data_IF_147582044186
#
_entry.id   IF_147582044186
#
_cell.length_a   1.000
_cell.length_b   1.000
_cell.length_c   1.000
_cell.angle_alpha   90.00
_cell.angle_beta   90.00
_cell.angle_gamma   90.00
#
_symmetry.space_group_name_H-M   'P 1'
#
loop_
_entity.id
_entity.type
_entity.pdbx_description
1 polymer ?
#
# COMPACT_ATOMS: atom_id res chain seq x y z
N UNK A 1 -15.90 1.20 14.60
CA UNK A 1 -16.24 2.67 13.61
C UNK A 1 -15.29 2.90 12.23
N UNK A 2 -14.26 2.70 12.40
CA UNK A 2 -13.23 2.60 11.61
C UNK A 2 -13.59 1.78 10.34
N UNK A 3 -13.47 0.33 10.57
CA UNK A 3 -14.12 -0.32 9.29
C UNK A 3 -15.42 -0.28 8.60
N UNK A 4 -16.50 0.55 9.64
CA UNK A 4 -17.92 1.50 8.86
C UNK A 4 -17.59 2.80 8.32
N UNK A 5 -16.76 3.24 8.45
CA UNK A 5 -16.10 4.53 7.64
C UNK A 5 -15.27 3.89 6.33
N UNK A 6 -14.66 2.95 6.44
CA UNK A 6 -13.72 2.56 5.65
C UNK A 6 -14.77 2.01 4.76
N UNK A 7 -15.70 0.76 4.85
CA UNK A 7 -16.50 0.06 4.29
C UNK A 7 -17.27 1.36 2.86
N UNK A 8 -17.93 2.31 4.06
CA UNK A 8 -18.90 3.87 3.43
C UNK A 8 -18.09 4.47 2.23
N UNK A 9 -16.43 4.24 2.59
CA UNK A 9 -15.52 5.23 1.45
C UNK A 9 -14.93 4.24 -0.09
N UNK A 10 -15.14 2.80 0.65
CA UNK A 10 -14.97 2.23 -0.68
C UNK A 10 -16.04 1.38 -1.33
N UNK A 11 -16.84 0.86 -0.62
CA UNK A 11 -18.18 0.52 -1.12
C UNK A 11 -18.73 0.62 -2.49
N UNK A 12 -18.57 1.85 -2.73
CA UNK A 12 -18.94 2.42 -4.17
C UNK A 12 -17.72 3.03 -5.15
N UNK A 13 -17.98 2.58 -6.36
CA UNK A 13 -17.15 3.21 -7.14
C UNK A 13 -17.76 4.32 -8.29
N UNK A 14 -17.04 4.97 -8.92
CA UNK A 14 -17.70 6.28 -9.94
C UNK A 14 -17.18 5.77 -11.35
N UNK A 15 -18.11 5.34 -12.47
CA UNK A 15 -17.29 5.08 -13.49
C UNK A 15 -17.36 6.35 -14.51
N UNK A 16 -16.03 6.70 -14.91
CA UNK A 16 -16.07 7.60 -15.64
C UNK A 16 -16.21 9.46 -15.32
N UNK A 17 -16.30 10.30 -16.06
CA UNK A 17 -15.88 11.42 -15.79
C UNK A 17 -16.61 11.98 -14.65
N UNK A 18 -16.30 12.83 -13.39
CA UNK A 18 -17.10 12.91 -12.61
C UNK A 18 -18.10 14.00 -12.94
N UNK A 19 -19.60 13.34 -12.77
CA UNK A 19 -20.82 14.19 -12.05
C UNK A 19 -22.16 13.59 -12.44
N UNK A 20 -22.12 12.21 -13.36
CA UNK A 20 -23.56 12.20 -13.98
C UNK A 20 -23.76 10.78 -13.80
N UNK A 21 -22.89 9.67 -13.45
CA UNK A 21 -23.16 8.20 -12.84
C UNK A 21 -24.02 7.95 -11.35
N UNK A 22 -24.55 6.80 -11.47
CA UNK A 22 -24.81 6.02 -10.28
C UNK A 22 -23.97 5.49 -9.85
N UNK A 23 -24.14 5.70 -8.64
CA UNK A 23 -22.85 4.50 -7.71
C UNK A 23 -22.69 3.47 -7.62
N UNK A 24 -21.77 2.89 -8.80
CA UNK A 24 -22.50 0.96 -8.53
C UNK A 24 -21.02 0.47 -7.01
N UNK A 25 -21.67 -0.45 -6.76
CA UNK A 25 -21.25 -0.79 -5.89
C UNK A 25 -19.89 -2.12 -6.59
N UNK A 26 -18.71 -1.62 -5.75
CA UNK A 26 -17.10 -2.48 -5.80
C UNK A 26 -17.30 -3.90 -5.99
N UNK A 27 -17.96 -4.18 -5.24
CA UNK A 27 -18.32 -5.48 -5.20
C UNK A 27 -19.21 -6.42 -6.20
N UNK A 28 -19.99 -5.68 -6.91
CA UNK A 28 -20.59 -6.34 -8.28
C UNK A 28 -19.61 -6.04 -9.70
N UNK A 29 -18.50 -4.91 -9.59
CA UNK A 29 -17.85 -4.93 -11.02
C UNK A 29 -16.29 -5.21 -11.01
N UNK A 30 -15.93 -5.80 -9.69
CA UNK A 30 -14.65 -6.16 -9.28
C UNK A 30 -14.42 -7.45 -9.93
N UNK A 31 -13.32 -7.66 -10.65
CA UNK A 31 -13.29 -8.84 -11.60
C UNK A 31 -11.48 -8.87 -10.72
N UNK A 32 -11.47 -10.18 -10.49
CA UNK A 32 -10.33 -10.70 -9.76
C UNK A 32 -8.71 -10.36 -10.41
N UNK A 33 -7.73 -9.31 -10.00
CA UNK A 33 -6.85 -9.16 -11.03
C UNK A 33 -5.95 -10.01 -11.16
N UNK A 34 -4.92 -10.72 -12.17
CA UNK A 34 -3.85 -11.52 -12.03
C UNK A 34 -2.34 -10.72 -11.55
N UNK A 35 -2.28 -11.29 -10.25
CA UNK A 35 -1.03 -10.62 -9.81
C UNK A 35 -0.02 -11.80 -9.85
N UNK A 36 1.19 -11.61 -10.41
CA UNK A 36 2.33 -12.34 -10.71
C UNK A 36 3.77 -11.70 -9.70
N UNK A 37 4.19 -12.82 -9.27
CA UNK A 37 5.64 -12.51 -8.36
C UNK A 37 6.02 -11.77 -9.56
N UNK A 38 6.67 -10.59 -9.06
CA UNK A 38 7.90 -9.90 -9.80
C UNK A 38 9.57 -10.62 -9.50
N UNK A 39 9.59 -10.70 -11.23
CA UNK A 39 11.09 -11.44 -10.75
C UNK A 39 12.13 -10.14 -10.88
N UNK A 40 13.21 -10.93 -10.35
CA UNK A 40 14.74 -9.52 -9.87
C UNK A 40 15.21 -9.13 -10.98
N UNK A 41 14.61 -9.22 -12.15
CA UNK A 41 14.84 -8.47 -13.36
C UNK A 41 14.95 -6.75 -13.02
N UNK A 42 16.34 -6.05 -13.19
CA UNK A 42 16.79 -4.25 -13.31
C UNK A 42 14.97 -3.85 -13.57
N UNK A 43 14.51 -2.50 -13.31
CA UNK A 43 13.74 -1.66 -13.66
C UNK A 43 14.34 -1.16 -14.89
N UNK A 44 14.22 -1.41 -16.13
CA UNK A 44 14.53 -0.96 -17.43
C UNK A 44 14.03 0.58 -17.46
N UNK A 45 14.58 1.37 -17.16
CA UNK A 45 13.57 3.02 -17.47
C UNK A 45 13.19 2.69 -19.21
N UNK A 46 12.71 1.52 -19.63
CA UNK A 46 12.39 1.67 -20.84
C UNK A 46 10.91 2.09 -20.78
N UNK A 47 10.10 2.79 -22.00
CA UNK A 47 8.77 2.91 -21.98
C UNK A 47 7.71 1.80 -21.70
N UNK A 48 6.33 2.14 -20.52
CA UNK A 48 5.59 1.18 -20.50
C UNK A 48 5.30 0.12 -21.16
N UNK A 49 5.16 0.32 -22.47
CA UNK A 49 4.81 -0.75 -23.81
C UNK A 49 5.90 -1.52 -23.61
N UNK A 50 6.99 -1.82 -23.87
CA UNK A 50 8.30 -2.87 -23.76
C UNK A 50 8.14 -3.43 -22.59
N UNK A 51 7.61 -2.82 -21.37
CA UNK A 51 7.50 -3.74 -20.37
C UNK A 51 6.18 -4.35 -20.02
N UNK A 52 5.55 -4.08 -20.65
CA UNK A 52 4.21 -4.75 -21.15
C UNK A 52 4.53 -6.07 -21.92
N UNK A 53 5.27 -5.69 -22.97
CA UNK A 53 5.94 -7.04 -24.48
C UNK A 53 6.25 -7.81 -23.26
N UNK A 54 7.39 -7.34 -22.47
CA UNK A 54 8.23 -8.02 -22.16
C UNK A 54 7.91 -8.42 -21.01
N UNK A 55 6.90 -8.08 -20.38
CA UNK A 55 6.06 -9.62 -19.34
C UNK A 55 5.07 -10.35 -19.92
N UNK A 56 4.74 -10.38 -21.34
CA UNK A 56 3.84 -11.24 -22.23
C UNK A 56 4.61 -12.23 -22.36
N UNK A 57 6.04 -11.58 -22.54
CA UNK A 57 6.69 -12.77 -23.69
C UNK A 57 6.72 -14.18 -22.80
N UNK A 58 6.63 -15.27 -22.68
CA UNK A 58 6.82 -16.94 -21.78
C UNK A 58 7.75 -16.86 -21.15
N UNK A 59 7.53 -16.64 -20.07
CA UNK A 59 8.86 -16.58 -19.04
C UNK A 59 9.36 -18.29 -19.02
N UNK A 60 10.78 -18.41 -19.36
CA UNK A 60 11.19 -20.16 -19.17
C UNK A 60 10.57 -20.66 -17.74
N UNK A 61 9.82 -20.04 -16.88
CA UNK A 61 9.40 -20.50 -15.74
C UNK A 61 7.89 -19.93 -15.06
N UNK A 62 6.88 -21.02 -14.90
CA UNK A 62 5.55 -20.83 -14.99
C UNK A 62 5.71 -19.24 -13.62
N UNK A 63 4.89 -18.30 -14.42
CA UNK A 63 4.40 -16.90 -13.64
C UNK A 63 3.61 -17.70 -11.91
N UNK A 64 4.00 -17.18 -10.84
CA UNK A 64 2.85 -17.55 -9.83
C UNK A 64 2.09 -16.87 -9.60
N UNK A 65 0.73 -16.85 -9.62
CA UNK A 65 -0.24 -16.03 -9.57
C UNK A 65 -0.57 -15.80 -7.93
N UNK A 66 -0.68 -14.66 -7.58
CA UNK A 66 -0.63 -14.62 -6.17
C UNK A 66 -2.15 -14.33 -6.12
N UNK A 67 -2.99 -14.33 -5.60
CA UNK A 67 -4.29 -14.20 -4.83
C UNK A 67 -4.26 -12.81 -3.81
N UNK A 68 -4.92 -11.58 -3.55
CA UNK A 68 -4.84 -10.60 -2.77
C UNK A 68 -4.99 -10.86 -1.92
N UNK A 69 -5.58 -11.86 -1.23
CA UNK A 69 -5.65 -12.60 0.17
C UNK A 69 -4.21 -12.86 0.38
N UNK A 70 -3.53 -13.47 -0.23
CA UNK A 70 -1.99 -14.35 0.09
C UNK A 70 -0.71 -12.78 0.20
N UNK A 71 -1.19 -11.94 -0.58
CA UNK A 71 -0.09 -11.00 -0.50
C UNK A 71 1.09 -10.79 0.20
N UNK A 72 0.58 -10.93 1.61
CA UNK A 72 1.69 -10.97 2.81
C UNK A 72 2.09 -12.48 3.05
N UNK A 73 1.47 -13.84 2.59
CA UNK A 73 1.63 -14.80 2.90
C UNK A 73 3.36 -15.12 2.67
N UNK A 74 4.37 -15.96 3.23
CA UNK A 74 5.13 -16.41 2.16
C UNK A 74 5.44 -16.77 0.99
N UNK A 75 6.62 -16.48 1.03
CA UNK A 75 7.16 -16.83 -0.95
C UNK A 75 7.41 -18.98 -0.40
N UNK A 76 7.23 -19.66 -1.54
CA UNK A 76 7.49 -20.99 -1.07
C UNK A 76 9.39 -21.20 -0.65
N UNK A 77 9.18 -22.21 -0.12
CA UNK A 77 11.43 -22.01 0.47
C UNK A 77 11.63 -20.26 1.36
N UNK A 78 10.76 -19.72 1.88
CA UNK A 78 10.72 -19.26 2.89
C UNK A 78 9.73 -19.28 3.88
N UNK A 79 9.71 -18.92 5.31
CA UNK A 79 8.68 -19.32 6.29
C UNK A 79 8.46 -18.17 6.90
N UNK A 80 9.05 -16.70 7.10
CA UNK A 80 8.50 -15.64 7.24
C UNK A 80 7.85 -14.95 6.28
N UNK A 81 6.72 -14.31 7.01
CA UNK A 81 6.02 -13.18 6.12
C UNK A 81 6.07 -11.88 5.56
N UNK A 82 5.93 -11.56 4.66
CA UNK A 82 6.10 -10.86 3.78
C UNK A 82 5.74 -9.44 4.72
N UNK A 83 6.76 -8.55 5.45
CA UNK A 83 6.43 -6.94 5.66
C UNK A 83 6.14 -6.17 4.90
N UNK A 84 6.83 -6.44 3.90
CA UNK A 84 6.45 -5.00 2.65
C UNK A 84 6.47 -5.22 1.66
N UNK A 85 5.05 -5.53 0.74
CA UNK A 85 5.08 -5.37 -0.52
C UNK A 85 5.32 -4.21 -1.74
N UNK A 86 5.36 -4.53 -2.54
CA UNK A 86 5.06 -3.13 -3.89
C UNK A 86 4.73 -3.87 -5.46
N UNK A 87 3.76 -3.71 -5.08
CA UNK A 87 2.63 -3.61 -6.58
C UNK A 87 3.18 -2.55 -7.81
N UNK A 88 3.51 -3.70 -8.35
CA UNK A 88 4.09 -2.62 -10.17
C UNK A 88 3.10 -2.68 -10.88
N UNK A 89 2.48 -1.61 -11.98
CA UNK A 89 1.86 -1.85 -12.97
C UNK A 89 1.33 -0.68 -13.73
N UNK A 90 1.31 -0.54 -15.19
CA UNK A 90 0.92 0.48 -15.77
C UNK A 90 -0.25 1.65 -15.30
N UNK A 91 -0.40 2.45 -15.85
CA UNK A 91 -1.59 3.61 -15.55
C UNK A 91 -2.88 2.62 -16.05
N UNK A 92 -3.92 2.99 -15.24
CA UNK A 92 -5.39 2.30 -15.33
C UNK A 92 -5.09 0.71 -15.17
N UNK A 93 -4.18 0.29 -14.95
CA UNK A 93 -4.35 -1.52 -14.67
C UNK A 93 -4.80 -1.88 -13.29
N UNK A 94 -5.69 -0.72 -12.72
CA UNK A 94 -6.77 -1.41 -11.54
C UNK A 94 -6.27 -1.73 -10.14
N UNK A 95 -4.55 -1.11 -9.82
CA UNK A 95 -3.67 -1.24 -8.50
C UNK A 95 -4.62 -0.27 -7.63
N UNK A 96 -5.01 0.79 -7.74
CA UNK A 96 -5.97 1.43 -6.53
C UNK A 96 -7.35 0.53 -6.41
N UNK A 97 -8.07 -0.18 -7.22
CA UNK A 97 -9.51 -0.75 -7.30
C UNK A 97 -8.67 -1.64 -6.50
N UNK A 98 -7.71 -2.28 -6.75
CA UNK A 98 -7.53 -3.69 -6.09
C UNK A 98 -6.96 -2.95 -4.45
N UNK A 99 -6.63 -2.51 -3.78
CA UNK A 99 -6.18 -2.09 -2.35
C UNK A 99 -7.56 -1.85 -1.81
N UNK A 100 -8.04 -1.06 -2.82
CA UNK A 100 -9.36 -0.68 -2.26
C UNK A 100 -10.63 -1.71 -2.00
N UNK A 101 -10.96 -2.99 -2.69
CA UNK A 101 -11.01 -3.81 -3.20
C UNK A 101 -10.44 -5.02 -1.40
N UNK A 102 -9.55 -4.66 -1.25
CA UNK A 102 -8.57 -5.65 0.26
C UNK A 102 -9.39 -4.69 1.17
N UNK A 103 -9.36 -3.51 1.10
CA UNK A 103 -9.70 -2.32 2.28
C UNK A 103 -11.30 -3.31 2.49
N UNK A 104 -12.08 -3.16 1.51
CA UNK A 104 -13.45 -3.10 1.74
C UNK A 104 -13.77 -4.97 2.13
N UNK A 105 -13.24 -5.50 1.73
CA UNK A 105 -13.43 -7.13 2.03
C UNK A 105 -12.91 -7.26 3.58
N UNK A 106 -11.83 -6.58 4.05
CA UNK A 106 -11.45 -6.75 5.35
C UNK A 106 -12.32 -5.76 5.99
N UNK A 107 -13.14 -4.59 5.91
CA UNK A 107 -14.24 -3.91 6.78
C UNK A 107 -15.75 -4.56 6.50
N UNK A 108 -15.98 -5.45 5.82
CA UNK A 108 -17.12 -6.82 5.56
C UNK A 108 -16.87 -7.82 6.39
N UNK A 109 -15.66 -7.95 6.84
CA UNK A 109 -15.79 -8.90 7.49
C UNK A 109 -15.54 -10.44 6.45
N UNK A 110 -15.00 -9.99 5.32
CA UNK A 110 -14.91 -11.07 3.90
C UNK A 110 -13.76 -12.09 3.92
N UNK A 111 -12.61 -11.08 4.57
CA UNK A 111 -11.11 -11.83 3.97
C UNK A 111 -10.29 -10.49 5.59
N UNK A 112 -9.16 -11.61 5.28
CA UNK A 112 -8.20 -10.84 5.92
C UNK A 112 -8.46 -10.52 7.71
N UNK A 113 -9.39 -11.22 8.66
CA UNK A 113 -10.02 -10.89 9.73
C UNK A 113 -8.30 -11.12 10.89
N UNK A 114 -7.35 -12.02 10.47
CA UNK A 114 -6.19 -11.81 11.51
C UNK A 114 -5.84 -9.84 11.74
N UNK A 115 -6.11 -9.58 10.45
CA UNK A 115 -5.72 -8.14 10.56
C UNK A 115 -6.37 -7.51 11.48
N UNK A 116 -5.74 -7.10 12.63
CA UNK A 116 -6.37 -5.52 13.97
C UNK A 116 -6.87 -4.21 12.99
N UNK A 117 -5.96 -3.91 11.97
CA UNK A 117 -6.22 -2.70 11.73
C UNK A 117 -5.51 -2.74 10.03
N UNK A 118 -6.60 -1.60 9.37
CA UNK A 118 -5.93 -1.15 8.08
C UNK A 118 -6.10 0.41 7.87
N UNK A 119 -4.92 0.45 7.20
CA UNK A 119 -4.75 2.23 7.24
C UNK A 119 -3.87 2.16 5.59
N UNK A 120 -5.27 2.60 4.68
CA UNK A 120 -4.96 3.04 3.60
C UNK A 120 -4.93 4.73 3.12
N UNK A 121 -3.64 4.73 2.54
CA UNK A 121 -3.31 6.56 2.25
C UNK A 121 -2.96 6.66 1.08
N UNK A 122 -3.19 7.47 0.51
CA UNK A 122 -2.94 8.03 -0.93
C UNK A 122 -1.45 8.59 -0.72
N UNK A 123 0.04 8.44 -1.52
CA UNK A 123 1.00 9.41 -1.11
C UNK A 123 -0.06 10.72 -1.87
N UNK A 124 -0.85 11.00 -2.78
CA UNK A 124 -1.13 12.64 -3.02
C UNK A 124 -2.27 13.25 -1.43
N UNK A 125 -2.48 12.18 -0.41
CA UNK A 125 -2.82 12.80 0.70
C UNK A 125 -1.68 13.44 1.27
N UNK A 126 -0.67 12.21 1.55
CA UNK A 126 0.21 12.11 2.32
C UNK A 126 1.13 13.89 1.23
N UNK A 127 1.51 13.83 0.56
CA UNK A 127 1.91 15.53 -0.04
C UNK A 127 1.24 16.97 0.57
N UNK A 128 0.33 16.78 0.90
CA UNK A 128 -0.84 17.63 1.73
C UNK A 128 0.12 18.15 3.20
N UNK A 129 1.08 17.17 3.62
CA UNK A 129 1.30 16.97 4.54
C UNK A 129 2.48 17.63 4.92
N UNK A 130 3.45 17.90 3.59
CA UNK A 130 4.68 18.01 3.60
C UNK A 130 5.36 18.98 4.32
N UNK A 131 5.12 19.97 4.93
CA UNK A 131 5.34 21.32 5.93
C UNK A 131 5.09 20.94 6.95
N UNK A 132 4.06 19.52 7.41
CA UNK A 132 4.45 19.59 9.29
C UNK A 132 5.38 18.16 9.28
N UNK A 133 4.95 18.69 10.97
CA UNK A 133 5.49 17.45 11.51
C UNK A 133 4.34 16.59 12.20
N UNK A 134 4.54 15.62 12.49
CA UNK A 134 3.81 14.66 12.85
C UNK A 134 4.58 13.44 13.08
N UNK A 135 4.17 12.65 14.67
CA UNK A 135 4.75 11.09 14.83
C UNK A 135 3.55 10.25 13.79
N UNK A 136 4.04 8.91 14.15
CA UNK A 136 2.97 7.90 13.13
C UNK A 136 2.02 7.45 13.87
N UNK A 137 1.74 7.74 15.10
CA UNK A 137 0.04 8.28 15.89
C UNK A 137 -0.14 9.38 15.42
N UNK A 138 0.25 10.47 15.56
CA UNK A 138 -0.80 11.60 14.33
C UNK A 138 -0.75 11.69 13.31
N UNK A 139 -0.11 11.16 12.55
CA UNK A 139 -0.19 10.38 11.14
C UNK A 139 -1.74 9.83 10.75
N UNK A 140 -1.40 8.68 11.92
CA UNK A 140 -2.60 7.86 11.62
C UNK A 140 -4.46 8.78 12.18
N UNK A 141 -4.20 9.16 12.97
CA UNK A 141 -5.07 10.23 14.07
C UNK A 141 -5.70 11.15 12.99
N UNK A 142 -4.85 11.69 12.20
CA UNK A 142 -5.04 13.00 11.01
C UNK A 142 -5.89 12.51 9.94
N UNK A 143 -5.91 10.83 9.50
CA UNK A 143 -6.90 10.74 8.77
C UNK A 143 -7.58 9.81 8.87
N UNK A 144 -7.62 9.35 10.22
CA UNK A 144 -8.78 8.20 10.85
C UNK A 144 -9.25 8.66 12.23
N UNK A 145 -9.90 9.66 12.35
CA UNK A 145 -10.07 10.25 13.75
C UNK A 145 -10.45 9.38 14.59
N UNK A 146 -10.97 8.50 14.15
CA UNK A 146 -12.24 7.19 15.32
C UNK A 146 -10.86 6.52 15.47
N UNK A 147 -9.79 6.35 15.15
CA UNK A 147 -9.03 5.96 16.46
C UNK A 147 -8.17 6.59 17.56
N UNK A 148 -8.11 7.58 17.38
CA UNK A 148 -8.48 9.21 18.27
C UNK A 148 -9.43 8.94 19.24
N UNK A 149 -10.22 9.08 18.34
CA UNK A 149 -11.60 8.69 19.15
C UNK A 149 -11.59 7.47 20.37
N UNK A 150 -10.78 6.77 19.57
CA UNK A 150 -10.78 5.26 20.54
C UNK A 150 -9.63 5.16 21.27
N UNK A 151 -8.82 6.12 21.67
CA UNK A 151 -7.83 6.23 22.61
C UNK A 151 -6.61 5.20 21.67
N UNK A 152 -6.71 4.68 20.53
CA UNK A 152 -5.75 3.78 19.84
C UNK A 152 -4.45 4.57 19.58
N UNK A 153 -3.45 4.22 20.25
CA UNK A 153 -1.92 5.12 19.96
C UNK A 153 -0.79 4.25 20.00
N UNK A 154 -0.81 2.63 20.26
CA UNK A 154 0.10 1.93 20.10
C UNK A 154 -0.25 0.43 19.84
N UNK A 155 0.04 0.93 18.54
CA UNK A 155 -0.11 -0.16 17.74
C UNK A 155 0.87 -0.84 17.00
N UNK A 156 2.18 -1.02 18.29
CA UNK A 156 2.65 -2.25 18.56
C UNK A 156 2.34 -3.67 18.94
N UNK A 157 0.69 -3.57 19.86
CA UNK A 157 0.28 -4.54 20.09
C UNK A 157 -0.46 -5.08 19.17
N UNK A 158 -0.61 -4.47 17.58
CA UNK A 158 -1.96 -5.20 16.76
C UNK A 158 -1.22 -5.53 15.29
N UNK A 159 -1.37 -6.02 15.34
CA UNK A 159 -1.36 -6.73 13.66
C UNK A 159 -2.20 -5.29 12.34
N UNK A 160 -1.32 -4.49 12.03
CA UNK A 160 -1.72 -3.27 11.34
C UNK A 160 -1.08 -3.70 10.08
N UNK A 161 -2.06 -3.65 8.75
CA UNK A 161 -1.57 -2.88 7.10
C UNK A 161 -1.49 -1.77 7.24
N UNK A 162 -0.60 -1.05 6.55
CA UNK A 162 -0.61 0.39 6.08
C UNK A 162 -0.64 0.20 4.66
N UNK A 163 -1.50 0.62 3.67
CA UNK A 163 -1.50 0.69 2.25
C UNK A 163 -0.89 2.11 1.95
N UNK A 164 -0.09 2.47 0.99
CA UNK A 164 0.06 3.36 0.46
C UNK A 164 0.11 3.63 -0.84
N UNK A 165 -0.95 4.03 -1.37
CA UNK A 165 -1.19 4.03 -3.07
C UNK A 165 -0.42 5.30 -3.79
N UNK A 166 0.06 4.47 -4.79
CA UNK A 166 0.55 5.96 -6.05
C UNK A 166 1.49 6.34 -5.49
N UNK A 167 3.02 5.97 -5.43
CA UNK A 167 3.92 6.55 -5.34
C UNK A 167 4.62 6.86 -5.96
N UNK A 168 4.31 7.28 -7.48
CA UNK A 168 4.24 7.49 -8.80
C UNK A 168 3.74 9.17 -8.13
N UNK A 169 3.25 9.28 -7.68
CA UNK A 169 2.60 10.30 -6.78
C UNK A 169 2.93 11.08 -6.20
N UNK A 170 3.99 10.65 -5.58
CA UNK A 170 4.74 11.08 -4.12
C UNK A 170 5.93 12.31 -4.56
N UNK A 171 6.12 13.50 -3.89
CA UNK A 171 6.78 14.62 -4.65
C UNK A 171 8.13 14.75 -3.53
N UNK A 172 7.96 14.21 -2.32
CA UNK A 172 9.04 14.67 -1.46
C UNK A 172 10.16 13.42 -1.51
N UNK A 173 11.56 13.41 -1.54
CA UNK A 173 12.60 12.76 -1.43
C UNK A 173 12.50 12.11 -0.14
N UNK A 174 12.66 10.60 -0.35
CA UNK A 174 12.66 9.50 0.04
C UNK A 174 14.39 8.91 0.32
N UNK A 175 14.83 9.52 1.61
CA UNK A 175 15.86 8.96 1.80
C UNK A 175 16.31 7.88 2.57
N UNK A 176 17.10 6.63 1.87
CA UNK A 176 17.01 5.78 2.62
C UNK A 176 18.60 5.24 3.37
N UNK A 177 19.49 6.61 2.59
CA UNK A 177 20.38 6.31 3.11
C UNK A 177 21.06 7.10 4.38
N UNK A 178 20.57 8.61 4.37
CA UNK A 178 21.04 9.43 5.39
C UNK A 178 19.47 9.90 6.38
N UNK A 179 18.46 9.02 6.09
CA UNK A 179 17.54 9.71 6.80
C UNK A 179 17.76 9.19 8.10
N UNK A 180 17.26 9.55 9.75
CA UNK A 180 17.59 9.59 11.09
C UNK A 180 17.10 7.95 11.38
N UNK A 181 17.55 7.40 11.99
CA UNK A 181 16.89 6.51 12.81
C UNK A 181 15.75 6.18 13.16
N UNK A 182 14.44 6.60 13.12
CA UNK A 182 13.10 6.85 13.65
C UNK A 182 12.71 5.55 14.80
N UNK A 183 12.98 5.10 15.69
CA UNK A 183 11.71 4.17 16.07
C UNK A 183 10.46 4.16 17.39
N UNK A 184 10.25 5.20 17.44
CA UNK A 184 9.71 5.88 18.46
C UNK A 184 8.25 6.58 17.52
N UNK A 185 7.14 5.54 17.96
CA UNK A 185 5.99 6.17 17.01
C UNK A 185 5.17 7.09 17.32
N UNK A 186 5.52 7.53 18.94
CA UNK A 186 5.03 9.11 19.37
C UNK A 186 6.56 9.98 19.08
N UNK A 187 7.41 10.19 18.63
CA UNK A 187 7.84 11.28 18.22
C UNK A 187 7.27 11.74 17.21
N UNK A 188 7.96 13.06 16.76
CA UNK A 188 6.71 13.69 15.64
C UNK A 188 8.60 13.46 14.44
N UNK A 189 8.25 13.65 13.48
CA UNK A 189 8.83 13.83 12.29
C UNK A 189 8.35 15.14 11.38
N UNK A 190 9.48 14.85 9.96
CA UNK A 190 8.44 14.98 8.82
C UNK A 190 7.99 13.59 8.31
N UNK A 191 7.12 13.97 7.11
CA UNK A 191 6.36 12.69 6.78
C UNK A 191 7.57 11.64 5.83
N UNK A 192 8.41 12.08 5.46
CA UNK A 192 9.69 11.62 4.33
C UNK A 192 10.20 10.98 5.36
N UNK A 193 10.55 11.17 6.95
CA UNK A 193 11.57 10.24 7.75
C UNK A 193 10.40 9.70 8.28
N UNK A 194 9.25 9.73 8.76
CA UNK A 194 8.28 8.38 9.07
C UNK A 194 8.17 7.68 8.06
N UNK A 195 7.85 7.96 6.64
CA UNK A 195 7.80 6.73 5.52
C UNK A 195 8.71 5.89 5.38
N UNK A 196 9.77 6.69 5.21
CA UNK A 196 11.28 6.08 5.06
C UNK A 196 11.98 4.73 5.90
N UNK A 197 11.84 5.20 7.57
CA UNK A 197 11.63 4.58 8.36
C UNK A 197 10.75 3.14 8.72
N UNK A 198 9.50 3.63 8.30
CA UNK A 198 8.27 2.60 8.02
C UNK A 198 8.75 1.67 7.34
N UNK A 199 8.92 1.84 5.81
CA UNK A 199 9.59 1.25 4.84
C UNK A 199 11.31 0.35 4.80
N UNK A 200 11.95 0.73 5.71
CA UNK A 200 13.23 0.45 6.35
C UNK A 200 12.83 -1.06 7.51
N UNK A 201 11.75 -0.30 8.37
CA UNK A 201 11.40 -1.54 9.35
C UNK A 201 12.11 -1.35 10.45
N UNK A 202 12.25 0.28 10.54
CA UNK A 202 13.05 0.90 11.78
C UNK A 202 11.89 1.61 12.74
N UNK A 203 10.59 2.00 12.07
CA UNK A 203 9.57 2.60 12.97
C UNK A 203 8.64 1.58 12.73
N UNK A 204 7.88 0.62 13.75
CA UNK A 204 6.62 -0.15 13.80
C UNK A 204 6.78 -1.38 13.01
N UNK A 205 8.09 -1.99 13.27
CA UNK A 205 8.36 -3.29 12.40
C UNK A 205 7.74 -4.67 12.08
N UNK A 206 6.57 -4.85 13.31
CA UNK A 206 5.86 -5.57 13.70
C UNK A 206 4.42 -5.09 12.51
N UNK A 207 4.05 -4.47 11.76
CA UNK A 207 3.08 -3.57 10.86
C UNK A 207 3.76 -4.53 9.36
N UNK A 208 2.39 -4.61 8.37
CA UNK A 208 2.68 -5.03 7.11
C UNK A 208 2.54 -3.82 5.98
N UNK A 209 2.97 -3.95 5.38
CA UNK A 209 3.31 -2.40 3.99
C UNK A 209 2.85 -2.76 2.57
N UNK A 210 1.79 -2.43 2.15
CA UNK A 210 1.33 -2.15 0.90
C UNK A 210 1.58 -0.81 -0.17
N UNK A 211 2.28 -1.48 -1.09
CA UNK A 211 3.09 0.42 -1.60
C UNK A 211 2.51 -0.08 -3.25
N UNK A 212 2.04 0.57 -3.83
CA UNK A 212 1.06 0.38 -5.30
C UNK A 212 2.05 1.46 -6.01
N UNK A 213 2.47 1.24 -7.16
CA UNK A 213 3.06 2.07 -8.18
C UNK A 213 3.19 1.85 -9.34
N UNK A 214 3.81 2.81 -10.51
CA UNK A 214 4.13 2.20 -11.70
C UNK A 214 5.79 2.22 -12.08
N UNK A 215 6.06 0.68 -12.84
CA UNK A 215 7.51 0.65 -12.58
C UNK A 215 8.43 1.98 -12.41
N UNK A 216 8.26 2.92 -13.17
CA UNK A 216 9.29 3.83 -13.23
C UNK A 216 9.37 4.72 -12.04
N UNK A 217 8.50 4.68 -11.12
CA UNK A 217 8.73 4.94 -9.85
C UNK A 217 9.03 4.27 -8.90
N UNK A 218 9.39 3.11 -9.09
CA UNK A 218 9.52 1.65 -8.30
C UNK A 218 11.13 2.14 -7.29
N UNK A 219 11.86 2.50 -8.44
CA UNK A 219 13.23 2.70 -8.31
C UNK A 219 13.51 3.51 -6.95
N UNK A 220 12.66 4.59 -6.47
CA UNK A 220 12.29 5.53 -5.49
C UNK A 220 12.46 4.50 -3.99
N UNK A 221 12.48 3.55 -3.82
CA UNK A 221 12.14 2.67 -3.07
C UNK A 221 13.60 1.57 -3.16
N UNK A 222 14.58 1.40 -1.97
CA UNK A 222 15.30 0.04 -2.58
C UNK A 222 14.94 -1.24 -2.65
N UNK A 223 15.39 -2.00 -3.25
CA UNK A 223 15.02 -3.91 -3.78
C UNK A 223 14.82 -4.36 -2.36
N UNK A 224 15.63 -4.22 -1.70
CA UNK A 224 15.94 -4.69 -0.31
C UNK A 224 15.34 -4.58 1.04
N UNK A 225 14.24 -3.27 0.32
CA UNK A 225 13.36 -2.68 1.72
C UNK A 225 11.91 -3.17 0.98
N UNK A 226 11.26 -4.13 -0.07
CA UNK A 226 10.28 -4.25 -0.70
C UNK A 226 10.73 -5.29 -1.45
N UNK A 227 9.32 -6.62 -1.64
CA UNK A 227 8.92 -7.69 -2.35
C UNK A 227 8.29 -7.38 -3.27
#
# INVERSE_FOLDING_TARGET
>A
KLKFNLKKKFQCVFEGIAKAGNPTLLNQIYTELYITEGGTGEVSDEHEVRQIETASRKPDRPERTIRQEDIFKPLPGRDEPIRTVMTKGVAGIGKTVLTQKFTLDWAEDKANQHIHFTFPFTFRELNVLKEKKLSLVELVHHFFTETKEAGICRFEEFQVVFIFDGLDEYRLPLDFHNTEILTDVTESTSVNVLLTNLIRGKLLPSARLWITTRPAAANQIPPECVR
#
